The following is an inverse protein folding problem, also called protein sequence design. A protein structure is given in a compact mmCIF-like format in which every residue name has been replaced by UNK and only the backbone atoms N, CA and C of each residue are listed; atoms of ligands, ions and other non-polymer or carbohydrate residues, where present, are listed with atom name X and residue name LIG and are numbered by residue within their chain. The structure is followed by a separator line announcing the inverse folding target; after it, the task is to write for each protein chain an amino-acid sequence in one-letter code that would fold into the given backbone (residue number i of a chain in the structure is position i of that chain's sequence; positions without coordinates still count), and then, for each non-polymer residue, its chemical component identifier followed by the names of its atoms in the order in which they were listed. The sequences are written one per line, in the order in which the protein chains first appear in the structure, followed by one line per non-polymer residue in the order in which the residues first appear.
data_IF_445183022532
#
_entry.id   IF_445183022532
#
_cell.length_a   1.000
_cell.length_b   1.000
_cell.length_c   1.000
_cell.angle_alpha   90.00
_cell.angle_beta   90.00
_cell.angle_gamma   90.00
#
_symmetry.space_group_name_H-M   'P 1'
#
loop_
_entity.id
_entity.type
_entity.pdbx_description
1 polymer ?
#
# COMPACT_ATOMS: atom_id res chain seq x y z
N UNK A 1 -14.73 -6.98 -23.28
CA UNK A 1 -15.20 -6.99 -22.72
C UNK A 1 -14.59 -6.85 -21.72
N UNK A 2 -14.93 -6.78 -21.71
CA UNK A 2 -14.98 -6.99 -21.07
C UNK A 2 -14.81 -6.41 -19.85
N UNK A 3 -14.57 -6.69 -20.07
CA UNK A 3 -14.37 -6.33 -19.27
C UNK A 3 -14.19 -6.22 -18.54
N UNK A 4 -13.84 -6.05 -18.38
CA UNK A 4 -13.39 -5.87 -17.89
C UNK A 4 -13.54 -4.90 -16.91
N UNK A 5 -13.63 -5.72 -16.99
CA UNK A 5 -13.64 -5.32 -15.90
C UNK A 5 -12.98 -5.26 -14.97
N UNK A 6 -13.42 -5.17 -14.83
CA UNK A 6 -13.03 -4.80 -13.64
C UNK A 6 -12.84 -4.93 -12.54
N UNK A 7 -12.94 -5.57 -12.00
CA UNK A 7 -12.79 -6.40 -10.91
C UNK A 7 -12.28 -5.42 -9.79
N UNK A 8 -12.73 -5.65 -9.14
CA UNK A 8 -11.91 -5.28 -7.81
C UNK A 8 -11.75 -6.61 -7.13
N UNK A 9 -10.95 -7.11 -7.01
CA UNK A 9 -10.35 -8.14 -6.94
C UNK A 9 -10.39 -8.56 -5.17
N UNK A 10 -10.48 -6.91 -4.79
CA UNK A 10 -9.95 -7.60 -3.44
C UNK A 10 -11.04 -6.64 -2.18
N UNK A 11 -11.82 -7.88 -2.03
CA UNK A 11 -13.43 -7.63 -1.12
C UNK A 11 -12.94 -6.46 -0.16
N UNK A 12 -13.74 -5.66 0.08
CA UNK A 12 -13.36 -4.80 1.27
C UNK A 12 -12.45 -3.70 0.98
N UNK A 13 -11.84 -3.70 -0.06
CA UNK A 13 -11.31 -2.43 -0.68
C UNK A 13 -11.59 -1.78 -1.93
N UNK A 14 -11.54 -0.71 -1.66
CA UNK A 14 -12.12 0.37 -2.85
C UNK A 14 -10.69 -0.02 -4.22
N UNK A 15 -9.77 0.20 -3.23
CA UNK A 15 -8.65 1.00 -4.15
C UNK A 15 -7.40 -0.50 -4.28
N UNK A 16 -7.48 -0.94 -5.62
CA UNK A 16 -6.72 -1.90 -5.51
C UNK A 16 -5.63 -1.81 -6.86
N UNK A 17 -4.07 -1.80 -5.91
CA UNK A 17 -3.24 -1.46 -7.08
C UNK A 17 -2.51 -2.72 -7.74
N UNK A 18 -2.35 -3.14 -9.32
CA UNK A 18 -1.86 -4.41 -9.91
C UNK A 18 -0.42 -4.07 -9.97
N UNK A 19 0.36 -5.43 -9.75
CA UNK A 19 2.04 -5.31 -9.56
C UNK A 19 1.97 -6.83 -10.41
N UNK A 20 3.09 -7.19 -11.15
CA UNK A 20 3.19 -8.66 -11.43
C UNK A 20 4.93 -8.52 -11.01
N UNK A 21 5.20 -9.89 -10.30
CA UNK A 21 6.06 -10.47 -9.44
C UNK A 21 7.30 -10.34 -10.83
N UNK A 22 8.84 -9.90 -10.17
CA UNK A 22 9.84 -10.07 -11.56
C UNK A 22 11.13 -10.96 -10.96
N UNK A 23 11.75 -11.26 -11.90
CA UNK A 23 12.61 -12.28 -11.54
C UNK A 23 13.54 -11.65 -10.18
N UNK A 24 14.09 -10.17 -10.82
CA UNK A 24 14.70 -9.71 -9.86
C UNK A 24 14.20 -9.63 -8.33
N UNK A 25 13.04 -9.88 -7.90
CA UNK A 25 12.21 -9.92 -6.81
C UNK A 25 12.48 -10.87 -5.86
N UNK A 26 13.12 -12.31 -6.51
CA UNK A 26 13.16 -13.36 -6.05
C UNK A 26 14.41 -13.72 -5.21
N UNK A 27 14.35 -14.79 -3.85
CA UNK A 27 15.43 -14.89 -3.08
C UNK A 27 16.17 -15.66 -3.85
N UNK A 28 16.92 -16.81 -3.27
CA UNK A 28 17.93 -17.78 -3.97
C UNK A 28 16.50 -18.86 -3.84
N UNK A 29 15.73 -19.02 -3.05
CA UNK A 29 14.65 -20.21 -3.10
C UNK A 29 13.41 -20.12 -3.97
N UNK A 30 13.35 -18.63 -4.80
CA UNK A 30 12.45 -19.09 -6.13
C UNK A 30 11.11 -18.09 -5.31
N UNK A 31 11.44 -17.83 -4.27
CA UNK A 31 10.21 -16.62 -3.77
C UNK A 31 10.39 -15.49 -3.73
N UNK A 32 9.29 -14.96 -3.48
CA UNK A 32 9.63 -12.65 -3.39
C UNK A 32 10.41 -12.94 -2.19
N UNK A 33 11.00 -11.82 -2.11
CA UNK A 33 12.37 -11.69 -0.98
C UNK A 33 10.88 -10.99 -0.26
N UNK A 34 11.34 -11.46 1.44
CA UNK A 34 10.36 -10.65 2.55
C UNK A 34 10.50 -9.37 2.26
N UNK A 35 11.75 -8.98 1.57
CA UNK A 35 11.89 -7.16 1.96
C UNK A 35 11.22 -6.51 0.93
N UNK A 36 11.27 -7.48 -0.48
CA UNK A 36 10.43 -6.31 -1.49
C UNK A 36 9.22 -7.08 -1.01
N UNK A 37 8.16 -7.17 -0.30
CA UNK A 37 6.87 -7.12 0.14
C UNK A 37 6.69 -5.66 0.52
N UNK A 38 7.84 -5.39 0.99
CA UNK A 38 8.01 -3.73 1.32
C UNK A 38 7.69 -2.46 0.33
N UNK A 39 8.60 -3.41 -0.93
CA UNK A 39 8.35 -2.31 -2.12
C UNK A 39 6.84 -2.48 -2.76
N UNK A 40 6.48 -3.51 -2.62
CA UNK A 40 4.86 -3.83 -3.05
C UNK A 40 4.25 -2.87 -2.66
N UNK A 41 4.43 -2.37 -0.95
CA UNK A 41 3.20 -1.66 -0.35
C UNK A 41 3.56 -0.62 -0.74
N UNK A 42 4.69 0.17 -0.89
CA UNK A 42 4.63 1.34 -1.37
C UNK A 42 4.48 1.55 -2.34
N UNK A 43 4.48 1.22 -3.44
CA UNK A 43 4.17 1.37 -4.45
C UNK A 43 2.99 1.63 -4.87
N UNK A 44 2.34 0.38 -4.03
CA UNK A 44 0.67 0.75 -3.79
C UNK A 44 0.11 1.91 -3.21
N UNK A 45 0.94 2.20 -2.30
CA UNK A 45 0.90 3.09 -1.23
C UNK A 45 0.29 4.86 -1.69
N UNK A 46 1.82 4.86 -2.90
CA UNK A 46 2.00 5.82 -3.60
C UNK A 46 0.93 5.87 -4.10
N UNK A 47 0.51 5.12 -5.21
CA UNK A 47 -0.54 5.13 -6.25
C UNK A 47 -2.06 5.58 -5.58
N UNK A 48 -1.84 4.68 -4.28
CA UNK A 48 -3.42 5.24 -3.65
C UNK A 48 -2.82 7.04 -3.42
N UNK A 49 -1.96 7.35 -2.78
CA UNK A 49 -2.17 8.81 -1.89
C UNK A 49 -1.42 10.04 -3.23
N UNK A 50 -1.14 9.23 -4.27
CA UNK A 50 -0.83 10.70 -5.21
C UNK A 50 -2.31 11.60 -5.54
N UNK A 51 -3.22 10.86 -5.99
CA UNK A 51 -4.19 12.00 -6.14
C UNK A 51 -4.54 12.69 -5.30
N UNK A 52 -4.37 12.98 -3.90
CA UNK A 52 -4.51 13.50 -3.11
C UNK A 52 -3.62 15.08 -3.11
N UNK A 53 -2.82 14.60 -3.64
CA UNK A 53 -1.77 15.98 -4.02
C UNK A 53 -0.55 15.70 -3.81
N UNK A 54 0.37 17.05 -3.99
CA UNK A 54 1.65 16.98 -3.89
C UNK A 54 2.23 16.43 -2.58
N UNK A 55 1.30 16.78 -1.42
CA UNK A 55 1.95 16.39 -0.21
C UNK A 55 2.53 14.78 -0.03
N UNK A 56 1.98 14.23 -0.87
CA UNK A 56 2.32 12.93 -0.97
C UNK A 56 3.78 12.58 -0.49
N UNK A 57 4.47 13.41 -0.68
CA UNK A 57 6.18 12.81 -0.73
C UNK A 57 6.56 13.53 0.89
N UNK A 58 5.55 14.38 1.36
CA UNK A 58 6.28 15.05 2.70
C UNK A 58 5.66 13.94 3.73
N UNK A 59 5.01 12.72 3.58
CA UNK A 59 4.41 11.92 4.32
C UNK A 59 5.64 10.69 4.68
N UNK A 60 6.09 10.70 5.97
CA UNK A 60 6.84 9.99 6.34
C UNK A 60 6.40 8.43 7.19
N UNK A 61 6.88 6.99 6.57
CA UNK A 61 6.50 5.95 6.80
C UNK A 61 7.20 5.74 8.81
N UNK A 62 6.64 5.73 9.27
CA UNK A 62 6.90 5.65 10.83
C UNK A 62 6.69 3.98 11.47
N UNK A 63 5.87 3.38 10.89
CA UNK A 63 5.88 1.99 11.19
C UNK A 63 5.04 1.01 10.06
N UNK A 64 5.26 0.05 10.18
CA UNK A 64 4.71 -0.94 9.26
C UNK A 64 5.05 -2.35 10.09
N UNK A 65 3.47 -3.22 9.83
CA UNK A 65 3.27 -4.58 10.29
C UNK A 65 2.89 -5.36 9.49
N UNK A 66 3.38 -6.30 8.62
CA UNK A 66 3.16 -7.33 7.98
C UNK A 66 3.21 -8.70 8.47
N UNK A 67 1.74 -9.58 8.02
CA UNK A 67 1.90 -10.91 8.25
C UNK A 67 1.96 -11.18 6.68
N UNK A 68 2.91 -12.45 6.74
CA UNK A 68 3.19 -13.23 5.60
C UNK A 68 2.44 -14.96 5.77
N UNK A 69 1.53 -14.79 4.49
CA UNK A 69 0.49 -15.55 4.39
C UNK A 69 1.21 -16.75 3.46
N UNK A 70 1.30 -16.52 2.11
CA UNK A 70 1.51 -17.63 1.32
C UNK A 70 2.59 -16.89 0.17
N UNK A 71 3.77 -17.80 -0.33
CA UNK A 71 4.53 -17.17 -1.14
C UNK A 71 4.53 -16.37 -2.24
N UNK A 72 5.08 -15.98 -3.11
CA UNK A 72 4.82 -15.18 -4.20
C UNK A 72 5.84 -16.12 -4.83
N UNK A 73 6.13 -15.78 -6.70
CA UNK A 73 6.69 -16.64 -7.38
C UNK A 73 6.77 -15.53 -8.40
N UNK A 74 7.53 -15.54 -9.41
CA UNK A 74 7.92 -14.86 -10.67
C UNK A 74 6.46 -15.30 -11.81
N UNK A 75 6.13 -14.38 -11.99
CA UNK A 75 5.06 -14.13 -12.56
C UNK A 75 3.91 -13.84 -12.17
N UNK A 76 3.44 -13.68 -10.61
CA UNK A 76 2.37 -14.18 -10.26
C UNK A 76 1.64 -12.48 -10.30
N UNK A 77 0.58 -12.85 -10.59
CA UNK A 77 0.13 -10.98 -10.43
C UNK A 77 -0.91 -10.84 -9.42
N UNK A 78 -0.66 -9.58 -8.94
CA UNK A 78 -0.80 -9.41 -7.86
C UNK A 78 -1.65 -7.95 -7.88
N UNK A 79 -2.64 -8.37 -6.55
CA UNK A 79 -3.93 -7.35 -6.27
C UNK A 79 -4.01 -6.57 -4.68
N UNK A 80 -3.12 -5.81 -4.60
CA UNK A 80 -3.48 -5.00 -3.40
C UNK A 80 -3.78 -3.91 -3.36
N UNK A 81 -4.71 -4.57 -2.34
CA UNK A 81 -5.94 -3.33 -1.82
C UNK A 81 -4.98 -2.30 -0.62
N UNK A 82 -6.02 -1.17 -0.88
CA UNK A 82 -5.17 -0.21 0.06
C UNK A 82 -6.26 0.37 1.02
N UNK A 83 -6.31 0.61 2.16
CA UNK A 83 -8.03 1.63 2.67
C UNK A 83 -7.35 2.46 3.89
N UNK A 84 -7.72 3.43 3.88
CA UNK A 84 -7.56 3.83 5.19
C UNK A 84 -8.05 3.45 6.56
N UNK A 85 -7.36 3.23 7.83
CA UNK A 85 -7.97 2.95 8.91
C UNK A 85 -8.11 3.67 9.95
N UNK A 86 -7.23 4.52 10.76
CA UNK A 86 -7.09 5.58 11.55
C UNK A 86 -6.64 6.92 10.82
N UNK A 87 -7.80 8.10 11.30
CA UNK A 87 -7.04 9.26 10.96
C UNK A 87 -6.96 10.40 11.84
N UNK A 88 -5.30 10.44 12.31
CA UNK A 88 -5.57 11.53 13.06
C UNK A 88 -4.84 12.54 12.82
N UNK A 89 -4.56 13.32 14.16
CA UNK A 89 -3.82 14.92 13.85
C UNK A 89 -3.10 15.31 12.63
N UNK A 90 -1.86 14.05 12.99
CA UNK A 90 -0.77 14.26 12.10
C UNK A 90 0.25 13.19 11.56
N UNK A 91 -1.42 12.02 11.66
CA UNK A 91 -0.62 10.68 11.26
C UNK A 91 -1.95 10.07 10.94
N UNK A 92 -1.77 9.09 9.81
CA UNK A 92 -3.14 8.01 9.54
C UNK A 92 -2.47 6.67 9.01
N UNK A 93 -3.49 5.71 9.19
CA UNK A 93 -2.79 4.13 9.22
C UNK A 93 -3.58 3.66 7.90
N UNK A 94 -2.91 2.94 7.10
CA UNK A 94 -3.45 2.25 6.30
C UNK A 94 -3.53 0.66 6.69
N UNK A 95 -4.50 0.17 5.36
CA UNK A 95 -4.60 -1.36 5.74
C UNK A 95 -4.37 -1.97 4.20
N UNK A 96 -3.32 -2.61 4.32
CA UNK A 96 -3.36 -3.64 2.83
C UNK A 96 -3.39 -4.82 2.95
N UNK A 97 -4.14 -5.63 2.02
CA UNK A 97 -3.77 -6.78 1.65
C UNK A 97 -3.06 -7.30 0.02
N UNK A 98 -2.11 -7.76 0.18
CA UNK A 98 -1.71 -8.33 -1.67
C UNK A 98 -2.19 -10.26 -1.55
N UNK A 99 -3.09 -10.03 -2.41
CA UNK A 99 -3.39 -11.26 -2.96
C UNK A 99 -3.15 -11.86 -4.65
N UNK A 100 -2.87 -13.02 -4.90
CA UNK A 100 -2.79 -13.37 -6.09
C UNK A 100 -3.09 -14.56 -6.47
N UNK A 101 -4.01 -14.53 -7.68
CA UNK A 101 -4.99 -16.03 -7.98
C UNK A 101 -5.54 -16.29 -6.91
N UNK A 102 -6.26 -14.81 -6.33
CA UNK A 102 -7.57 -15.44 -5.46
C UNK A 102 -6.84 -15.95 -3.49
N UNK A 103 -5.46 -15.82 -3.53
CA UNK A 103 -4.72 -15.67 -2.31
C UNK A 103 -4.59 -15.04 -2.01
N UNK A 104 -4.69 -14.72 -0.54
CA UNK A 104 -4.35 -13.87 0.37
C UNK A 104 -2.54 -14.16 0.56
N UNK A 105 -1.74 -13.43 -0.07
CA UNK A 105 -0.27 -13.66 0.18
C UNK A 105 0.34 -12.98 1.60
N UNK A 106 -0.68 -11.78 1.94
CA UNK A 106 -0.11 -10.95 2.96
C UNK A 106 -1.11 -9.91 3.37
N UNK A 107 -1.03 -9.75 4.46
CA UNK A 107 -1.48 -8.41 5.00
C UNK A 107 -0.84 -7.62 5.72
N UNK A 108 -1.17 -6.37 6.26
CA UNK A 108 0.05 -5.23 6.21
C UNK A 108 -0.78 -4.13 6.57
N UNK A 109 -0.16 -3.32 7.73
CA UNK A 109 -0.33 -2.29 8.50
C UNK A 109 0.58 -1.05 8.51
N UNK A 110 0.18 0.00 8.04
CA UNK A 110 1.27 1.49 7.68
C UNK A 110 0.78 2.16 9.06
N UNK A 111 2.01 3.20 9.64
CA UNK A 111 1.41 4.39 10.02
C UNK A 111 1.99 5.11 9.21
N UNK A 112 1.91 6.26 8.77
CA UNK A 112 2.43 7.65 7.93
C UNK A 112 2.33 8.45 8.86
N UNK A 113 2.92 9.29 8.93
CA UNK A 113 3.34 10.79 9.93
C UNK A 113 3.50 11.79 8.86
N UNK A 114 2.61 12.77 8.63
CA UNK A 114 2.79 14.12 8.01
C UNK A 114 4.40 14.84 8.91
N UNK A 115 5.02 15.27 7.47
CA UNK A 115 6.51 15.98 7.93
C UNK A 115 6.77 17.18 7.32
N UNK A 116 7.17 18.02 8.01
CA UNK A 116 8.02 19.47 7.46
C UNK A 116 9.68 19.07 7.09
N UNK A 117 9.41 18.54 6.06
CA UNK A 117 11.08 18.72 6.05
C UNK A 117 11.63 19.91 6.10
N UNK A 118 11.64 21.16 5.84
CA UNK A 118 11.91 22.07 6.25
C UNK A 118 12.39 22.24 7.78
N UNK A 119 11.00 22.22 8.95
CA UNK A 119 11.62 22.44 10.11
C UNK A 119 12.12 21.09 10.51
N UNK A 120 11.63 19.85 9.96
CA UNK A 120 12.26 18.30 10.66
C UNK A 120 11.43 18.28 11.43
N UNK A 121 10.03 18.40 11.61
CA UNK A 121 9.04 18.56 12.67
C UNK A 121 7.76 17.69 12.19
N UNK A 122 7.37 16.84 12.93
CA UNK A 122 5.37 16.59 12.12
C UNK A 122 4.69 17.68 12.20
N UNK A 123 4.00 17.87 11.25
CA UNK A 123 2.83 18.86 11.18
C UNK A 123 1.80 18.06 10.75
N UNK A 124 0.36 18.97 11.03
CA UNK A 124 -0.59 18.83 10.79
C UNK A 124 -1.12 17.67 9.30
N UNK A 125 -1.68 17.13 9.55
CA UNK A 125 -2.16 16.58 7.81
C UNK A 125 -3.03 17.87 7.27
N UNK A 126 -3.07 18.32 5.68
CA UNK A 126 -3.42 19.31 5.61
C UNK A 126 -5.24 18.67 5.14
N UNK A 127 -5.96 19.86 5.43
CA UNK A 127 -7.08 19.78 5.47
C UNK A 127 -7.83 18.61 4.25
N UNK A 128 -7.59 19.00 3.16
CA UNK A 128 -7.71 17.89 2.31
C UNK A 128 -7.93 16.23 2.42
N UNK A 129 -6.51 16.10 2.86
CA UNK A 129 -6.08 14.82 2.94
C UNK A 129 -6.78 14.48 4.03
N UNK A 130 -7.31 14.91 5.51
CA UNK A 130 -7.96 14.44 5.92
C UNK A 130 -9.06 13.85 5.82
N UNK A 131 -9.76 14.65 4.85
CA UNK A 131 -11.27 15.06 4.42
C UNK A 131 -11.35 13.38 3.41
N UNK A 132 -10.60 13.50 2.83
CA UNK A 132 -10.14 12.27 1.67
C UNK A 132 -10.46 10.90 2.29
N UNK A 133 -9.02 10.75 3.13
CA UNK A 133 -8.92 9.39 4.35
C UNK A 133 -10.23 9.31 4.85
N UNK A 134 -10.80 10.49 5.17
CA UNK A 134 -12.44 9.89 6.15
C UNK A 134 -13.33 9.18 5.13
N UNK A 135 -13.38 9.75 3.68
CA UNK A 135 -14.42 9.50 3.34
C UNK A 135 -15.30 8.26 2.77
#
# INVERSE_FOLDING_TARGET
MEGSVASPAVEGFDFVHRETVRFRDLDSLGHVNNAVFLTYLEEARIAYLVPFGAEASDMILARVEIDFRAPLRMGDELEIGVRPARVGTKSFDLEYEVHSGGTLAAEAKTVLVSYDYATRRPIELPESWREALAA
#
